data_IF_268311435005
#
_entry.id   IF_268311435005
#
_cell.length_a   1.000
_cell.length_b   1.000
_cell.length_c   1.000
_cell.angle_alpha   90.00
_cell.angle_beta   90.00
_cell.angle_gamma   90.00
#
_symmetry.space_group_name_H-M   'P 1'
#
loop_
_entity.id
_entity.type
_entity.pdbx_description
1 polymer ?
#
# COMPACT_ATOMS: atom_id res chain seq x y z
N UNK A 1 15.82 2.99 16.61
CA UNK A 1 15.01 4.49 17.50
C UNK A 1 13.36 3.93 17.45
N UNK A 2 13.35 3.28 16.03
CA UNK A 2 11.97 2.57 16.19
C UNK A 2 11.28 1.81 16.52
N UNK A 3 12.25 0.54 17.41
CA UNK A 3 11.99 -0.71 18.17
C UNK A 3 11.90 0.38 19.54
N UNK A 4 12.62 1.28 20.27
CA UNK A 4 12.88 2.00 21.27
C UNK A 4 11.05 2.79 21.73
N UNK A 5 10.76 3.39 20.38
CA UNK A 5 9.41 3.70 20.70
C UNK A 5 8.09 2.88 20.65
N UNK A 6 8.42 1.95 19.71
CA UNK A 6 7.79 1.04 19.95
C UNK A 6 7.45 0.21 21.21
N UNK A 7 8.51 -0.41 22.09
CA UNK A 7 8.45 -0.70 23.16
C UNK A 7 7.86 0.16 23.95
N UNK A 8 8.19 1.79 24.44
CA UNK A 8 7.87 2.91 24.95
C UNK A 8 6.30 3.09 24.95
N UNK A 9 5.74 2.62 23.60
CA UNK A 9 4.26 2.90 23.52
C UNK A 9 3.23 1.63 24.10
N UNK A 10 4.06 0.62 23.82
CA UNK A 10 3.84 -1.14 24.39
C UNK A 10 3.46 -0.87 25.84
N UNK A 11 4.77 -0.14 26.44
CA UNK A 11 4.78 -0.05 28.37
C UNK A 11 3.93 1.10 28.21
N UNK A 12 3.51 2.32 27.53
CA UNK A 12 3.16 2.67 28.16
C UNK A 12 1.32 2.73 27.98
N UNK A 13 0.90 1.90 26.89
CA UNK A 13 -0.62 1.60 26.79
C UNK A 13 -0.97 0.88 27.90
N UNK A 14 0.23 -0.74 27.88
CA UNK A 14 -0.19 -1.47 29.42
C UNK A 14 -0.02 -1.22 30.71
N UNK A 15 0.88 0.02 30.80
CA UNK A 15 0.71 0.48 32.36
C UNK A 15 -0.57 1.52 32.64
N UNK A 16 -1.05 2.75 31.54
CA UNK A 16 -1.69 3.34 31.66
C UNK A 16 -2.98 3.33 31.38
N UNK A 17 -3.42 2.39 30.29
CA UNK A 17 -4.79 2.28 29.62
C UNK A 17 -5.42 0.52 29.53
N UNK A 18 -5.63 0.09 30.56
CA UNK A 18 -6.19 -1.40 30.70
C UNK A 18 -7.78 -1.26 29.32
N UNK A 19 -7.82 -0.57 28.78
CA UNK A 19 -8.62 -0.21 27.70
C UNK A 19 -8.08 -0.43 26.05
N UNK A 20 -6.91 -0.96 26.19
CA UNK A 20 -7.06 -1.66 24.70
C UNK A 20 -6.22 -2.49 24.51
N UNK A 21 -6.80 -3.34 23.50
CA UNK A 21 -6.54 -4.63 23.08
C UNK A 21 -5.45 -4.24 22.48
N UNK A 22 -4.48 -5.38 22.68
CA UNK A 22 -3.27 -6.25 22.57
C UNK A 22 -3.22 -7.31 21.44
N UNK A 23 -3.04 -7.25 19.99
CA UNK A 23 -2.18 -8.17 19.50
C UNK A 23 -1.52 -8.68 18.97
N UNK A 24 -0.18 -9.44 19.12
CA UNK A 24 1.34 -9.92 19.00
C UNK A 24 0.97 -11.10 17.87
N UNK A 25 1.22 -11.20 16.91
CA UNK A 25 1.34 -12.35 15.95
C UNK A 25 3.13 -11.76 15.29
N UNK A 26 3.21 -13.64 14.78
CA UNK A 26 4.90 -13.64 14.34
C UNK A 26 4.98 -14.87 13.52
N UNK A 27 6.11 -15.03 12.53
CA UNK A 27 6.00 -16.34 12.00
C UNK A 27 7.43 -16.36 11.80
N UNK A 28 8.15 -17.64 11.46
CA UNK A 28 9.48 -17.78 10.39
C UNK A 28 9.18 -19.18 9.52
N UNK A 29 10.06 -18.98 8.95
CA UNK A 29 9.93 -19.79 7.96
C UNK A 29 11.67 -19.98 7.24
N UNK A 30 11.89 -20.75 6.92
CA UNK A 30 13.06 -21.37 6.77
C UNK A 30 13.71 -22.56 5.93
N UNK A 31 14.33 -23.18 4.80
CA UNK A 31 14.78 -23.91 3.93
C UNK A 31 15.98 -23.53 3.61
N UNK A 32 16.75 -25.07 3.97
CA UNK A 32 18.41 -25.11 3.95
C UNK A 32 18.49 -25.36 2.59
N UNK A 33 19.68 -25.20 1.83
CA UNK A 33 20.62 -26.26 0.88
C UNK A 33 20.82 -25.14 -0.51
N UNK A 34 21.12 -24.96 -1.72
CA UNK A 34 21.25 -24.12 -2.43
C UNK A 34 20.50 -22.72 -3.27
N UNK A 35 19.37 -22.96 -2.42
CA UNK A 35 17.91 -21.73 -1.88
C UNK A 35 17.85 -21.75 -0.75
N UNK A 36 19.22 -21.65 -0.35
CA UNK A 36 19.04 -20.99 1.86
C UNK A 36 17.76 -19.86 2.06
N UNK A 37 17.00 -19.64 2.50
CA UNK A 37 15.83 -18.94 2.27
C UNK A 37 15.44 -19.26 3.79
N UNK A 38 15.45 -17.89 4.78
CA UNK A 38 15.34 -17.53 6.06
C UNK A 38 13.94 -16.24 5.67
N UNK A 39 13.31 -16.58 6.72
CA UNK A 39 11.76 -15.30 6.50
C UNK A 39 11.31 -15.03 7.90
N UNK A 40 10.93 -14.20 8.45
CA UNK A 40 10.29 -14.12 9.60
C UNK A 40 9.64 -12.58 9.13
N UNK A 41 8.23 -12.45 10.13
CA UNK A 41 7.44 -11.42 9.96
C UNK A 41 7.04 -11.21 11.54
N UNK A 42 6.70 -10.01 12.22
CA UNK A 42 6.34 -9.83 12.83
C UNK A 42 5.23 -8.56 12.90
N UNK A 43 4.17 -8.43 13.49
CA UNK A 43 2.88 -7.73 13.48
C UNK A 43 2.00 -7.42 14.96
N UNK A 44 2.04 -6.29 14.97
CA UNK A 44 1.46 -5.79 16.30
C UNK A 44 0.17 -4.95 15.92
N UNK A 45 -0.93 -5.07 16.67
CA UNK A 45 -2.39 -4.22 16.70
C UNK A 45 -2.44 -3.85 18.13
N UNK A 46 -2.27 -2.51 18.06
CA UNK A 46 -3.25 -1.63 19.75
C UNK A 46 -4.83 -1.45 19.02
N UNK A 47 -5.73 -1.85 19.96
CA UNK A 47 -7.01 -1.13 19.21
C UNK A 47 -8.05 -1.00 20.61
N UNK A 48 -9.01 0.08 20.38
CA UNK A 48 -9.68 0.38 21.34
C UNK A 48 -11.26 0.56 20.77
N UNK A 49 -12.28 0.59 21.36
CA UNK A 49 -13.53 1.09 20.59
C UNK A 49 -14.26 0.97 21.64
N UNK A 50 -14.95 2.00 21.97
CA UNK A 50 -15.94 2.94 22.64
C UNK A 50 -15.09 3.97 23.65
N UNK A 51 -15.83 4.06 24.53
CA UNK A 51 -15.10 5.72 25.69
C UNK A 51 -14.08 4.91 26.37
N UNK A 52 -12.89 6.17 25.58
CA UNK A 52 -11.44 6.30 25.60
C UNK A 52 -11.25 7.05 26.67
N UNK A 53 -10.59 6.66 28.06
CA UNK A 53 -10.29 7.34 28.84
C UNK A 53 -8.96 8.05 28.88
N UNK A 54 -8.65 8.92 28.82
CA UNK A 54 -7.47 9.95 28.66
C UNK A 54 -7.60 10.64 30.33
N UNK A 55 -6.74 9.97 31.40
CA UNK A 55 -6.80 10.75 32.49
C UNK A 55 -8.29 11.00 32.87
N UNK A 56 -8.25 12.19 32.71
CA UNK A 56 -9.23 13.20 33.56
C UNK A 56 -10.05 13.26 32.59
N UNK A 57 -10.41 13.03 31.34
CA UNK A 57 -11.16 13.50 29.82
C UNK A 57 -11.42 12.27 29.55
N UNK A 58 -12.91 12.08 28.91
CA UNK A 58 -13.02 11.12 28.45
C UNK A 58 -13.52 11.03 26.59
N UNK A 59 -13.03 10.35 26.06
CA UNK A 59 -13.48 10.49 24.56
C UNK A 59 -14.21 9.43 24.40
N UNK A 60 -15.47 9.82 24.52
CA UNK A 60 -17.39 9.43 23.85
C UNK A 60 -16.68 7.86 22.79
N UNK A 61 -17.03 7.01 22.70
CA UNK A 61 -17.88 6.68 21.12
C UNK A 61 -16.38 6.40 19.91
N UNK A 62 -15.22 6.65 20.74
CA UNK A 62 -14.29 6.39 19.99
C UNK A 62 -13.53 5.38 19.16
N UNK A 63 -12.84 5.12 17.96
CA UNK A 63 -12.24 4.29 17.57
C UNK A 63 -10.29 4.18 17.63
N UNK A 64 -9.95 3.64 18.17
CA UNK A 64 -8.49 3.78 17.84
C UNK A 64 -7.88 2.39 17.50
N UNK A 65 -7.15 2.47 16.17
CA UNK A 65 -6.32 1.13 15.64
C UNK A 65 -4.77 2.19 15.33
N UNK A 66 -3.40 1.77 16.13
CA UNK A 66 -2.50 1.13 15.86
C UNK A 66 -1.75 -0.04 15.35
N UNK A 67 -1.24 -0.15 14.25
CA UNK A 67 -0.68 -1.52 14.05
C UNK A 67 0.63 -1.38 12.98
N UNK A 68 1.51 -2.14 13.49
CA UNK A 68 2.72 -2.44 13.11
C UNK A 68 2.96 -3.67 12.39
N UNK A 69 3.80 -3.75 11.04
CA UNK A 69 4.03 -4.63 10.36
C UNK A 69 5.56 -5.04 10.04
N UNK A 70 6.08 -6.28 10.24
CA UNK A 70 7.31 -5.59 9.69
C UNK A 70 8.03 -7.66 9.11
N UNK A 71 8.03 -7.06 7.87
CA UNK A 71 8.60 -8.76 6.77
C UNK A 71 10.09 -8.42 6.42
N UNK A 72 11.06 -9.38 7.05
CA UNK A 72 12.55 -9.96 6.18
C UNK A 72 12.63 -11.22 5.40
N UNK A 73 12.90 -11.46 4.39
CA UNK A 73 14.13 -12.30 4.72
C UNK A 73 14.90 -12.15 3.96
N UNK A 74 16.05 -13.10 3.73
CA UNK A 74 17.33 -13.48 3.02
C UNK A 74 16.85 -15.13 1.99
N UNK A 75 17.67 -14.46 1.25
CA UNK A 75 17.69 -15.85 -0.23
C UNK A 75 19.00 -15.89 -0.25
N UNK A 76 19.83 -17.06 -0.51
CA UNK A 76 21.27 -17.51 -1.19
C UNK A 76 22.16 -16.62 -0.28
N UNK A 77 22.00 -16.23 0.74
CA UNK A 77 23.11 -15.27 1.05
C UNK A 77 23.25 -13.78 1.07
N UNK A 78 21.91 -13.27 -0.24
CA UNK A 78 21.30 -12.13 -0.13
C UNK A 78 20.26 -11.58 0.73
N UNK A 79 20.93 -10.88 1.90
CA UNK A 79 20.78 -9.87 3.16
C UNK A 79 19.36 -9.08 2.22
N UNK A 80 18.17 -9.39 3.49
CA UNK A 80 17.05 -8.20 2.49
C UNK A 80 16.37 -8.44 1.02
N UNK A 81 16.34 -9.83 0.99
CA UNK A 81 15.58 -10.37 -0.23
C UNK A 81 14.29 -9.57 -0.28
N UNK A 82 13.59 -9.89 1.00
CA UNK A 82 11.76 -9.18 0.94
C UNK A 82 12.54 -8.04 2.45
N UNK A 83 12.36 -6.99 2.43
CA UNK A 83 12.33 -6.11 3.55
C UNK A 83 11.47 -4.93 3.67
N UNK A 84 10.69 -5.07 4.44
CA UNK A 84 9.44 -4.12 4.10
C UNK A 84 8.95 -3.83 5.53
N UNK A 85 8.12 -2.60 6.06
CA UNK A 85 7.76 -2.43 7.31
C UNK A 85 6.54 -1.36 6.79
N UNK A 86 5.69 -1.63 7.93
CA UNK A 86 4.20 -0.49 7.68
C UNK A 86 3.95 -0.20 9.30
N UNK A 87 3.72 1.04 9.38
CA UNK A 87 2.91 1.32 9.79
C UNK A 87 1.65 2.35 9.59
N UNK A 88 0.49 1.95 11.20
CA UNK A 88 -0.88 2.26 10.57
C UNK A 88 -1.57 3.09 12.16
N UNK A 89 -1.62 4.42 11.85
CA UNK A 89 -2.38 4.42 13.06
C UNK A 89 -3.93 5.48 12.40
N UNK A 90 -5.29 4.85 13.13
CA UNK A 90 -6.32 5.53 12.87
C UNK A 90 -6.81 5.84 14.37
N UNK A 91 -7.87 7.03 14.19
CA UNK A 91 -8.30 7.49 15.33
C UNK A 91 -9.78 8.29 14.75
N UNK A 92 -10.67 7.37 15.24
CA UNK A 92 -12.52 8.09 14.25
C UNK A 92 -12.82 8.85 16.06
N UNK A 93 -13.21 9.87 16.32
CA UNK A 93 -14.11 10.44 17.79
C UNK A 93 -15.45 10.37 17.03
N UNK A 94 -16.46 9.94 18.31
CA UNK A 94 -17.55 9.95 17.85
C UNK A 94 -18.31 8.25 16.66
N UNK A 95 -17.02 7.52 16.53
CA UNK A 95 -17.35 6.71 15.71
C UNK A 95 -18.82 6.83 14.98
N UNK A 96 -19.59 6.23 16.05
CA UNK A 96 -21.18 6.14 15.75
C UNK A 96 -22.40 7.13 15.54
N UNK A 97 -21.44 8.16 15.95
CA UNK A 97 -22.09 9.70 15.73
C UNK A 97 -22.71 10.18 14.30
N UNK A 98 -23.82 11.21 14.38
CA UNK A 98 -24.29 11.56 12.61
C UNK A 98 -22.51 12.04 11.95
N UNK A 99 -21.77 13.02 12.91
CA UNK A 99 -21.10 13.50 12.49
C UNK A 99 -19.16 12.71 13.31
N UNK A 100 -18.49 12.37 12.58
CA UNK A 100 -17.53 11.62 12.84
C UNK A 100 -15.42 11.87 12.38
N UNK A 101 -15.46 13.02 13.24
CA UNK A 101 -13.71 13.52 12.49
C UNK A 101 -12.83 12.22 13.16
N UNK A 102 -11.93 12.33 12.42
CA UNK A 102 -10.84 11.12 12.35
C UNK A 102 -9.81 11.89 11.55
N UNK A 103 -8.74 11.34 12.08
CA UNK A 103 -7.41 10.98 11.22
C UNK A 103 -6.61 9.74 10.87
N UNK A 104 -5.79 9.71 10.11
CA UNK A 104 -5.32 8.79 9.74
C UNK A 104 -3.66 9.16 9.45
N UNK A 105 -2.88 8.06 9.81
CA UNK A 105 -1.21 8.42 9.84
C UNK A 105 -0.62 7.17 9.59
N UNK A 106 -0.65 7.05 8.08
CA UNK A 106 0.66 5.76 7.74
C UNK A 106 1.82 6.30 7.50
N UNK A 107 2.76 5.20 7.71
CA UNK A 107 4.21 5.03 7.14
C UNK A 107 4.65 3.57 6.55
N UNK A 108 5.60 3.61 6.02
CA UNK A 108 6.16 2.48 5.37
C UNK A 108 7.66 2.55 4.39
N UNK A 109 8.14 1.14 4.13
CA UNK A 109 8.93 0.89 3.03
C UNK A 109 9.21 0.18 3.02
N UNK A 110 9.60 -0.31 1.49
CA UNK A 110 9.59 -1.70 0.86
C UNK A 110 10.57 -1.98 -0.07
N UNK A 111 11.68 -2.34 0.19
CA UNK A 111 13.20 -2.58 -0.24
C UNK A 111 13.10 -3.14 -1.92
N UNK A 112 12.12 -4.58 -1.94
CA UNK A 112 12.02 -4.84 -2.95
C UNK A 112 11.00 -4.16 -4.02
N UNK A 113 10.47 -3.26 -3.69
CA UNK A 113 9.72 -1.85 -4.79
C UNK A 113 10.58 -0.73 -4.40
N UNK A 114 11.67 -0.66 -3.99
CA UNK A 114 12.54 0.67 -4.23
C UNK A 114 12.10 1.68 -3.45
N UNK A 115 10.98 1.80 -2.36
CA UNK A 115 10.30 2.72 -2.01
C UNK A 115 11.07 2.69 -0.73
N UNK A 116 12.21 3.41 -0.36
CA UNK A 116 12.70 4.34 0.83
C UNK A 116 11.81 4.59 1.75
N UNK A 117 11.03 5.42 1.66
CA UNK A 117 9.79 5.53 2.54
C UNK A 117 8.37 6.12 1.72
N UNK A 118 7.59 5.87 2.52
CA UNK A 118 5.86 6.25 2.08
C UNK A 118 5.72 6.74 3.82
N UNK A 119 4.37 7.71 3.19
CA UNK A 119 3.86 8.27 4.42
C UNK A 119 2.69 9.32 3.66
N UNK A 120 1.31 9.12 4.51
CA UNK A 120 0.33 9.29 4.54
C UNK A 120 -0.48 9.97 5.88
N UNK A 121 -0.44 11.28 5.47
CA UNK A 121 -1.52 11.95 6.62
C UNK A 121 -2.67 12.28 6.56
N UNK A 122 -3.49 12.13 7.39
CA UNK A 122 -4.93 12.39 6.84
C UNK A 122 -5.81 12.89 7.69
N UNK A 123 -6.48 13.89 7.66
CA UNK A 123 -7.56 14.69 8.85
C UNK A 123 -8.84 14.62 7.67
N UNK A 124 -10.00 14.24 8.65
CA UNK A 124 -11.18 14.18 7.80
C UNK A 124 -12.17 13.86 8.64
N UNK A 125 -13.89 13.82 8.20
CA UNK A 125 -14.92 13.61 8.76
C UNK A 125 -15.61 13.00 8.31
N UNK A 126 -16.69 11.75 8.57
CA UNK A 126 -17.43 11.41 8.08
C UNK A 126 -19.03 11.60 8.46
N UNK A 127 -19.72 11.76 7.73
CA UNK A 127 -20.88 12.10 7.59
C UNK A 127 -21.90 10.65 7.77
N UNK A 128 -23.11 10.52 8.57
CA UNK A 128 -24.23 9.66 8.61
C UNK A 128 -25.47 9.59 7.73
N UNK A 129 -25.30 9.69 6.60
CA UNK A 129 -26.23 10.99 5.55
C UNK A 129 -27.29 10.14 5.53
N UNK A 130 -27.97 8.93 6.00
CA UNK A 130 -28.67 7.88 6.34
C UNK A 130 -28.75 6.84 7.23
N UNK A 131 -28.37 7.01 8.68
CA UNK A 131 -27.81 6.36 9.68
C UNK A 131 -26.51 5.27 8.90
N UNK A 132 -26.76 3.92 9.40
CA UNK A 132 -26.02 3.10 8.76
C UNK A 132 -25.90 2.86 7.37
N UNK A 133 -27.00 3.05 6.89
CA UNK A 133 -27.15 2.41 5.39
C UNK A 133 -26.02 3.56 4.69
N UNK A 134 -26.11 4.79 4.37
CA UNK A 134 -25.25 5.74 3.16
C UNK A 134 -24.31 6.88 4.55
N UNK A 135 -23.06 6.38 4.51
CA UNK A 135 -22.25 7.55 4.92
C UNK A 135 -21.48 7.95 3.90
N UNK A 136 -20.78 9.35 4.01
CA UNK A 136 -19.68 10.07 2.78
C UNK A 136 -18.75 10.20 4.11
N UNK A 137 -17.56 10.05 3.79
CA UNK A 137 -16.12 10.87 4.47
C UNK A 137 -15.58 11.93 3.17
N UNK A 138 -15.28 12.69 3.99
CA UNK A 138 -14.17 13.47 3.17
C UNK A 138 -12.59 13.89 3.99
N UNK A 139 -11.58 13.48 3.23
CA UNK A 139 -10.54 14.03 4.23
C UNK A 139 -9.13 14.71 3.47
N UNK A 140 -8.60 15.30 3.74
CA UNK A 140 -7.51 16.18 3.45
C UNK A 140 -6.36 14.98 3.42
N UNK A 141 -5.89 14.83 2.60
CA UNK A 141 -4.17 13.87 3.11
C UNK A 141 -3.11 14.30 2.40
N UNK A 142 -2.10 14.37 3.11
CA UNK A 142 -0.69 14.66 2.49
C UNK A 142 0.43 13.61 2.91
N UNK A 143 0.32 13.08 1.37
CA UNK A 143 1.34 12.06 0.82
C UNK A 143 2.69 12.19 0.35
N UNK A 144 3.47 11.89 1.14
CA UNK A 144 5.18 12.10 0.36
C UNK A 144 5.85 10.07 0.53
N UNK A 145 6.16 10.33 -0.97
CA UNK A 145 6.96 9.00 -1.08
C UNK A 145 8.32 9.23 -1.54
N UNK A 146 9.28 8.56 -1.20
CA UNK A 146 11.07 9.21 -1.65
C UNK A 146 11.49 7.52 -2.03
N UNK A 147 11.21 7.65 -2.83
CA UNK A 147 11.73 6.54 -3.78
C UNK A 147 13.54 6.19 -3.77
N UNK A 148 13.96 5.19 -3.28
CA UNK A 148 15.53 4.70 -3.04
C UNK A 148 15.07 3.48 -2.84
N UNK A 149 16.15 2.41 -4.43
CA UNK A 149 16.21 1.07 -3.83
C UNK A 149 17.69 1.07 -3.96
N UNK A 150 18.55 0.08 -3.50
CA UNK A 150 19.53 -0.90 -4.08
C UNK A 150 18.97 -1.47 -5.21
N UNK A 151 19.60 -1.17 -5.79
CA UNK A 151 19.79 -1.81 -7.67
C UNK A 151 18.26 -1.25 -8.25
N UNK A 152 18.27 0.06 -7.71
CA UNK A 152 16.55 0.65 -8.43
C UNK A 152 16.42 1.10 -9.74
N UNK A 153 18.13 1.36 -10.30
CA UNK A 153 17.93 1.61 -11.97
C UNK A 153 18.15 0.46 -12.75
N UNK A 154 17.92 -0.24 -13.56
CA UNK A 154 18.20 -1.27 -14.20
C UNK A 154 18.97 -0.95 -15.63
N UNK A 155 19.87 -1.37 -16.15
CA UNK A 155 21.21 -1.06 -16.79
C UNK A 155 20.82 -2.47 -18.16
N UNK A 156 20.49 -1.53 -19.23
CA UNK A 156 20.37 -2.66 -20.23
C UNK A 156 20.98 -2.65 -21.21
N UNK A 157 21.30 -3.91 -21.55
CA UNK A 157 22.37 -3.97 -23.44
C UNK A 157 21.34 -4.90 -24.48
N UNK A 158 21.53 -4.04 -25.30
CA UNK A 158 20.92 -4.87 -26.71
C UNK A 158 22.09 -5.25 -27.05
N UNK A 159 21.97 -6.87 -27.36
CA UNK A 159 22.87 -7.88 -27.93
C UNK A 159 22.89 -7.88 -29.24
N UNK A 160 21.37 -6.92 -30.02
CA UNK A 160 21.28 -7.54 -31.42
C UNK A 160 20.08 -8.70 -31.22
N UNK A 161 20.28 -9.46 -30.45
CA UNK A 161 19.10 -10.77 -30.32
C UNK A 161 18.22 -11.07 -29.55
N UNK A 162 19.03 -10.13 -28.25
CA UNK A 162 18.39 -10.01 -27.01
C UNK A 162 18.45 -8.68 -26.32
N UNK A 163 17.59 -8.16 -25.45
CA UNK A 163 17.74 -7.50 -24.56
C UNK A 163 17.74 -8.02 -23.02
N UNK A 164 19.07 -7.68 -22.16
CA UNK A 164 19.07 -7.92 -20.78
C UNK A 164 19.59 -7.05 -19.87
N UNK A 165 19.19 -7.41 -18.87
CA UNK A 165 19.74 -6.53 -17.19
C UNK A 165 21.20 -7.20 -17.19
N UNK A 166 22.69 -6.19 -17.53
CA UNK A 166 23.56 -6.06 -17.34
C UNK A 166 24.38 -5.81 -15.93
N UNK A 167 23.38 -4.36 -15.35
CA UNK A 167 23.53 -4.51 -14.20
C UNK A 167 22.53 -3.45 -13.61
N UNK A 168 23.03 -2.91 -12.31
CA UNK A 168 21.70 -2.43 -11.51
C UNK A 168 22.81 -1.02 -10.73
N UNK A 169 21.94 -0.10 -10.64
CA UNK A 169 22.60 0.93 -10.04
C UNK A 169 21.77 1.57 -9.53
N UNK A 170 22.35 1.83 -8.41
CA UNK A 170 21.26 3.36 -6.99
C UNK A 170 21.28 4.23 -7.85
N UNK A 171 20.07 4.98 -7.36
CA UNK A 171 19.67 5.91 -7.56
C UNK A 171 19.45 7.27 -6.26
N UNK A 172 20.77 8.29 -6.46
CA UNK A 172 21.10 8.90 -5.73
C UNK A 172 20.82 10.62 -6.00
N UNK A 173 19.77 10.81 -7.14
CA UNK A 173 19.05 11.91 -7.99
C UNK A 173 17.46 12.09 -8.15
N UNK A 174 16.98 11.23 -7.34
CA UNK A 174 15.37 11.59 -7.23
C UNK A 174 15.11 12.27 -5.91
N UNK A 175 14.30 13.11 -6.13
CA UNK A 175 13.91 13.59 -4.70
C UNK A 175 12.48 12.57 -4.45
N UNK A 176 12.40 12.97 -2.84
CA UNK A 176 10.88 12.97 -2.33
C UNK A 176 9.73 13.68 -3.21
N UNK A 177 8.78 12.76 -3.67
CA UNK A 177 7.63 13.24 -4.39
C UNK A 177 6.37 13.51 -3.02
N UNK A 178 6.27 14.67 -2.97
CA UNK A 178 5.27 15.48 -2.17
C UNK A 178 3.87 15.67 -2.61
N UNK A 179 2.58 15.11 -2.15
CA UNK A 179 1.99 15.99 -2.81
C UNK A 179 0.30 16.29 -2.04
N UNK A 180 -0.37 16.68 -2.37
CA UNK A 180 -1.86 16.67 -1.32
C UNK A 180 -2.95 16.44 -1.92
N UNK A 181 -3.97 15.96 -1.56
CA UNK A 181 -5.24 15.30 -2.04
C UNK A 181 -6.31 15.78 -1.11
N UNK A 182 -7.39 15.97 -2.18
CA UNK A 182 -9.00 15.17 -1.48
C UNK A 182 -8.88 14.35 -1.40
N UNK A 183 -9.82 13.13 -0.34
CA UNK A 183 -10.07 12.09 -0.66
C UNK A 183 -11.84 12.28 -0.41
N UNK A 184 -12.64 11.25 -1.56
CA UNK A 184 -13.95 11.29 -0.81
C UNK A 184 -14.81 9.90 -0.89
N UNK A 185 -15.21 9.24 0.35
CA UNK A 185 -15.27 8.25 0.36
C UNK A 185 -16.70 7.77 0.66
N UNK A 186 -17.89 8.04 -0.31
CA UNK A 186 -18.99 7.39 -0.23
C UNK A 186 -19.18 5.65 0.44
N UNK A 187 -19.75 5.79 1.15
CA UNK A 187 -19.41 3.93 1.77
C UNK A 187 -21.25 3.95 1.61
N UNK A 188 -21.53 2.36 1.13
CA UNK A 188 -23.40 2.51 1.29
C UNK A 188 -23.61 0.95 1.64
N UNK A 189 -24.02 0.50 3.02
CA UNK A 189 -24.41 -0.82 3.64
C UNK A 189 -25.99 -1.09 3.25
N UNK A 190 -26.06 -1.99 2.01
CA UNK A 190 -27.78 -2.75 2.01
C UNK A 190 -28.07 -4.03 2.14
N UNK A 191 -28.41 -4.14 3.49
CA UNK A 191 -29.34 -5.42 3.26
C UNK A 191 -30.27 -5.77 2.65
N UNK A 192 -29.88 -6.67 2.45
CA UNK A 192 -31.08 -7.72 0.79
C UNK A 192 -31.74 -8.17 1.59
N UNK A 193 -32.87 -8.51 1.79
CA UNK A 193 -33.47 -9.22 2.77
C UNK A 193 -32.61 -9.94 3.53
N UNK A 194 -33.02 -10.91 4.58
CA UNK A 194 -32.66 -11.59 5.72
C UNK A 194 -30.82 -11.97 5.59
N UNK A 195 -30.17 -13.01 4.15
CA UNK A 195 -29.49 -13.24 4.13
C UNK A 195 -28.34 -12.48 2.88
N UNK A 196 -28.68 -11.84 2.48
CA UNK A 196 -28.08 -11.14 1.70
C UNK A 196 -27.33 -9.68 1.65
N UNK A 197 -25.75 -9.45 1.59
CA UNK A 197 -26.01 -8.03 2.43
C UNK A 197 -25.11 -7.60 1.19
N UNK A 198 -24.63 -5.99 0.90
CA UNK A 198 -24.00 -5.64 0.12
C UNK A 198 -23.30 -4.67 1.00
N UNK A 199 -22.22 -4.32 0.39
CA UNK A 199 -21.68 -3.13 0.68
C UNK A 199 -20.54 -2.84 -0.88
N UNK A 200 -20.68 -1.33 -0.90
CA UNK A 200 -20.19 -0.01 -1.96
C UNK A 200 -19.59 0.58 -1.23
N UNK A 201 -18.38 0.77 -1.38
CA UNK A 201 -17.15 1.67 -0.95
C UNK A 201 -16.61 2.15 -2.01
N UNK A 202 -16.68 3.76 -2.44
CA UNK A 202 -16.04 4.34 -3.58
C UNK A 202 -15.20 5.04 -2.87
N UNK A 203 -13.75 5.42 -3.73
CA UNK A 203 -12.69 5.76 -3.05
C UNK A 203 -12.49 7.16 -4.43
N UNK A 204 -12.38 8.49 -3.85
CA UNK A 204 -11.96 9.11 -4.68
C UNK A 204 -10.83 10.00 -4.51
N UNK A 205 -10.14 10.38 -4.90
CA UNK A 205 -8.48 11.38 -4.64
C UNK A 205 -7.63 11.26 -5.32
N UNK A 206 -8.78 13.00 -5.86
CA UNK A 206 -7.63 13.91 -6.94
C UNK A 206 -6.65 14.18 -6.61
N UNK A 207 -5.48 14.66 -7.32
CA UNK A 207 -4.52 15.29 -7.24
C UNK A 207 -3.56 16.04 -8.03
N UNK A 208 -4.34 17.60 -8.87
CA UNK A 208 -4.09 17.71 -10.05
C UNK A 208 -4.77 16.98 -10.92
N UNK A 209 -3.65 16.79 -12.09
CA UNK A 209 -4.14 15.87 -13.06
C UNK A 209 -4.08 14.29 -12.67
N UNK A 210 -3.23 13.70 -11.48
CA UNK A 210 -3.32 12.28 -11.25
C UNK A 210 -4.93 12.23 -10.50
N UNK A 211 -5.69 11.19 -10.88
CA UNK A 211 -6.93 10.59 -10.07
C UNK A 211 -6.57 9.74 -9.58
N UNK A 212 -7.01 8.91 -8.27
CA UNK A 212 -7.13 7.77 -7.83
C UNK A 212 -8.12 7.48 -7.27
N UNK A 213 -8.98 6.10 -8.67
CA UNK A 213 -10.04 5.71 -7.66
C UNK A 213 -9.95 4.03 -7.25
N UNK A 214 -10.74 3.78 -6.36
CA UNK A 214 -11.14 2.65 -6.40
C UNK A 214 -12.26 2.12 -5.50
N UNK A 215 -12.80 1.20 -6.57
CA UNK A 215 -14.65 0.81 -6.10
C UNK A 215 -14.58 -0.57 -5.44
N UNK A 216 -14.65 -0.59 -4.41
CA UNK A 216 -14.65 -1.89 -3.62
C UNK A 216 -16.12 -2.15 -3.53
N UNK A 217 -16.77 -4.01 -4.17
CA UNK A 217 -17.91 -4.16 -3.39
C UNK A 217 -17.53 -5.35 -2.85
N UNK A 218 -18.34 -6.08 -1.90
CA UNK A 218 -18.99 -6.85 -0.67
C UNK A 218 -19.73 -7.15 -1.08
N UNK A 219 -19.99 -8.34 -1.31
CA UNK A 219 -21.05 -9.58 -1.44
C UNK A 219 -21.41 -10.28 -0.61
N UNK A 220 -21.66 -10.26 0.81
CA UNK A 220 -22.74 -11.15 1.81
C UNK A 220 -23.40 -12.28 1.89
N UNK A 221 -23.16 -13.40 1.44
CA UNK A 221 -24.41 -14.72 1.49
C UNK A 221 -24.32 -15.43 2.73
N UNK A 222 -25.30 -14.91 3.40
CA UNK A 222 -25.35 -15.52 5.08
C UNK A 222 -25.63 -17.04 4.49
N UNK A 223 -24.90 -18.37 4.59
CA UNK A 223 -26.30 -19.79 4.20
C UNK A 223 -27.44 -20.26 5.03
N UNK A 224 -27.77 -20.92 5.27
CA UNK A 224 -28.58 -22.07 6.09
C UNK A 224 -27.91 -21.94 7.55
N UNK A 225 -26.82 -22.43 7.00
CA UNK A 225 -26.08 -22.87 8.46
C UNK A 225 -24.95 -21.52 8.67
N UNK A 226 -25.38 -21.36 10.54
CA UNK A 226 -24.69 -19.98 10.57
C UNK A 226 -23.24 -19.68 10.78
N UNK A 227 -22.73 -20.89 10.97
CA UNK A 227 -21.24 -20.93 10.72
C UNK A 227 -20.88 -20.73 9.28
N UNK A 228 -21.12 -20.26 7.84
CA UNK A 228 -20.85 -20.41 7.11
C UNK A 228 -21.24 -19.07 5.84
N UNK A 229 -20.49 -18.53 5.49
CA UNK A 229 -20.55 -17.54 4.87
C UNK A 229 -20.09 -17.43 3.62
N UNK A 230 -20.45 -16.84 2.28
CA UNK A 230 -19.58 -16.92 0.93
C UNK A 230 -19.56 -15.10 0.97
N UNK A 231 -18.51 -14.94 0.76
CA UNK A 231 -18.03 -13.60 0.91
C UNK A 231 -17.48 -13.68 -0.80
N UNK A 232 -18.29 -12.60 -2.01
CA UNK A 232 -17.78 -12.58 -3.30
C UNK A 232 -17.28 -10.86 -2.56
N UNK A 233 -16.10 -10.50 -3.40
CA UNK A 233 -15.18 -9.47 -3.43
C UNK A 233 -15.13 -8.74 -4.59
N UNK A 234 -15.70 -7.35 -5.16
CA UNK A 234 -14.90 -6.95 -6.64
C UNK A 234 -14.37 -5.68 -6.51
N UNK A 235 -13.47 -5.34 -6.97
CA UNK A 235 -12.77 -4.45 -7.17
C UNK A 235 -12.03 -3.89 -8.47
N UNK A 236 -12.53 -2.06 -8.36
CA UNK A 236 -11.81 -1.84 -9.79
C UNK A 236 -10.97 -0.54 -9.39
N UNK A 237 -9.59 -0.73 -9.43
CA UNK A 237 -8.60 0.37 -8.82
C UNK A 237 -8.38 1.09 -10.31
N UNK A 238 -8.14 2.41 -10.21
CA UNK A 238 -7.94 3.62 -11.66
C UNK A 238 -6.68 4.61 -10.45
N UNK A 239 -5.55 4.56 -11.61
CA UNK A 239 -4.80 5.40 -11.50
C UNK A 239 -4.21 6.32 -12.60
N UNK A 240 -4.25 7.48 -12.56
CA UNK A 240 -4.57 8.03 -13.73
C UNK A 240 -2.53 8.52 -13.99
N UNK A 241 -2.18 8.39 -12.98
CA UNK A 241 -0.49 8.75 -12.94
C UNK A 241 -0.05 7.50 -12.02
N UNK A 242 0.38 6.52 -12.62
CA UNK A 242 0.58 5.32 -11.71
C UNK A 242 2.20 5.68 -11.31
N UNK A 243 2.44 5.40 -10.10
CA UNK A 243 3.78 5.20 -9.13
C UNK A 243 4.66 4.90 -10.44
N UNK A 244 6.47 4.99 -10.99
CA UNK A 244 7.37 4.44 -11.29
C UNK A 244 7.92 3.47 -10.21
N UNK A 245 8.08 1.95 -11.19
CA UNK A 245 7.96 0.79 -10.52
C UNK A 245 9.22 0.27 -11.09
N UNK A 246 10.25 0.46 -12.20
CA UNK A 246 11.39 0.32 -12.81
C UNK A 246 11.52 1.46 -13.64
N UNK A 247 13.07 1.98 -13.28
CA UNK A 247 13.82 3.18 -13.76
C UNK A 247 15.03 2.17 -14.82
N UNK A 248 14.72 2.93 -15.62
CA UNK A 248 15.51 2.12 -17.42
C UNK A 248 16.81 3.12 -17.89
N UNK A 249 17.82 2.78 -17.91
CA UNK A 249 19.02 3.28 -18.54
C UNK A 249 19.76 2.20 -19.87
N UNK A 250 20.00 2.86 -20.56
CA UNK A 250 21.20 1.95 -21.47
C UNK A 250 22.76 1.41 -20.51
N UNK A 251 23.00 0.66 -20.55
CA UNK A 251 24.33 0.36 -20.14
C UNK A 251 25.82 0.97 -21.15
N UNK A 252 26.33 2.27 -20.38
CA UNK A 252 27.32 2.76 -21.03
C UNK A 252 28.11 1.94 -21.44
N UNK A 253 28.51 0.56 -21.26
CA UNK A 253 29.50 -0.34 -21.70
C UNK A 253 29.04 -1.13 -22.66
N UNK A 254 27.93 -0.76 -23.83
CA UNK A 254 27.37 -1.51 -24.67
C UNK A 254 26.29 -0.81 -25.29
N UNK A 255 26.37 0.75 -25.23
CA UNK A 255 25.78 1.48 -25.93
C UNK A 255 26.90 2.93 -26.22
N UNK A 256 26.67 3.31 -26.87
CA UNK A 256 27.27 5.13 -27.28
C UNK A 256 26.30 5.82 -28.05
N UNK A 257 26.42 6.74 -27.52
CA UNK A 257 25.17 8.02 -28.23
C UNK A 257 25.19 8.06 -29.08
N UNK A 258 23.71 8.07 -29.72
CA UNK A 258 23.75 8.14 -31.36
C UNK A 258 23.39 6.63 -32.07
N UNK A 259 23.61 5.49 -31.07
CA UNK A 259 23.08 4.19 -31.52
C UNK A 259 21.35 4.44 -31.28
N UNK A 260 20.76 3.50 -32.34
CA UNK A 260 19.55 3.31 -32.68
C UNK A 260 19.40 1.71 -31.70
N UNK A 261 19.19 2.27 -30.48
CA UNK A 261 18.98 0.71 -29.50
C UNK A 261 17.28 1.36 -28.91
N UNK A 262 16.73 0.33 -28.43
CA UNK A 262 15.58 0.55 -28.19
C UNK A 262 15.10 -0.80 -26.88
N UNK A 263 14.17 -0.38 -25.99
CA UNK A 263 14.01 -1.38 -24.63
C UNK A 263 12.84 -2.67 -25.31
N UNK A 264 12.45 -2.60 -27.07
CA UNK A 264 12.30 -3.51 -27.86
C UNK A 264 13.06 -4.47 -27.80
N UNK A 265 12.89 -5.98 -27.58
CA UNK A 265 13.56 -6.92 -28.32
C UNK A 265 13.97 -7.25 -29.81
N UNK A 266 14.36 -7.06 -30.23
CA UNK A 266 14.53 -7.54 -31.77
C UNK A 266 14.25 -9.45 -32.04
N UNK A 267 14.14 -10.17 -30.90
CA UNK A 267 14.16 -11.42 -30.58
C UNK A 267 12.60 -12.25 -30.66
N UNK A 268 12.68 -13.03 -31.07
CA UNK A 268 11.27 -14.24 -31.04
C UNK A 268 10.57 -14.39 -29.53
N UNK A 269 10.35 -13.36 -29.18
CA UNK A 269 9.62 -13.53 -28.04
C UNK A 269 9.15 -12.47 -27.05
N UNK A 270 7.30 -12.34 -27.41
CA UNK A 270 6.63 -10.77 -26.80
C UNK A 270 6.41 -10.98 -25.06
N UNK A 271 6.97 -12.19 -24.57
CA UNK A 271 6.25 -12.33 -23.32
C UNK A 271 6.97 -11.97 -21.88
N UNK A 272 8.28 -10.49 -22.71
CA UNK A 272 8.58 -10.23 -21.67
C UNK A 272 9.80 -9.49 -21.66
N UNK A 273 8.95 -8.22 -22.65
CA UNK A 273 9.44 -6.60 -22.61
C UNK A 273 9.32 -5.45 -21.71
N UNK A 274 10.24 -5.09 -21.60
CA UNK A 274 10.21 -3.93 -20.89
C UNK A 274 9.00 -3.15 -20.97
N UNK A 275 7.96 -2.39 -20.78
CA UNK A 275 6.85 -1.51 -21.32
C UNK A 275 7.94 -0.28 -20.92
N UNK A 276 7.62 0.71 -21.97
CA UNK A 276 8.12 2.37 -22.10
C UNK A 276 6.97 3.01 -21.54
N UNK A 277 6.67 3.46 -20.18
CA UNK A 277 5.76 4.24 -20.01
C UNK A 277 5.80 5.71 -19.81
N UNK A 278 6.56 5.74 -19.66
CA UNK A 278 7.90 7.63 -19.41
C UNK A 278 9.21 7.46 -20.42
N UNK A 279 9.18 8.23 -21.24
CA UNK A 279 10.21 8.68 -22.09
C UNK A 279 11.81 9.67 -21.75
N UNK A 280 12.37 9.98 -21.72
CA UNK A 280 12.99 10.99 -21.14
C UNK A 280 12.94 12.04 -20.93
N UNK A 281 12.11 12.57 -22.00
CA UNK A 281 11.88 14.06 -21.66
C UNK A 281 10.40 13.78 -20.73
N UNK A 282 9.46 13.01 -21.09
CA UNK A 282 8.50 12.92 -19.65
C UNK A 282 8.99 12.92 -18.30
N UNK A 283 10.22 11.69 -17.78
CA UNK A 283 10.46 11.64 -16.70
C UNK A 283 11.34 13.03 -16.43
N UNK A 284 12.01 13.41 -17.31
CA UNK A 284 12.38 14.75 -16.91
C UNK A 284 11.87 16.01 -16.66
N UNK A 285 10.55 16.33 -17.28
CA UNK A 285 9.38 16.78 -16.83
C UNK A 285 8.86 16.56 -15.52
N UNK A 286 8.15 15.12 -15.46
CA UNK A 286 7.77 14.41 -14.12
C UNK A 286 8.45 14.66 -12.88
N UNK A 287 10.08 15.07 -13.11
CA UNK A 287 11.13 15.45 -12.03
C UNK A 287 11.80 13.78 -11.56
N UNK A 288 11.43 13.20 -12.68
CA UNK A 288 12.19 11.70 -12.10
C UNK A 288 13.28 11.46 -12.53
N UNK A 289 14.08 12.71 -13.53
CA UNK A 289 15.19 12.42 -14.26
C UNK A 289 14.90 12.05 -15.63
N UNK A 290 16.33 11.69 -15.77
CA UNK A 290 16.62 10.93 -17.39
C UNK A 290 16.86 9.36 -17.20
N UNK A 291 15.73 9.23 -17.02
CA UNK A 291 15.66 7.87 -16.82
C UNK A 291 14.12 7.10 -17.59
N UNK A 292 14.29 5.73 -18.06
CA UNK A 292 13.31 5.66 -18.97
C UNK A 292 12.22 4.85 -18.02
N UNK A 293 11.22 4.70 -18.07
CA UNK A 293 10.36 4.60 -16.96
C UNK A 293 9.07 3.24 -16.97
N UNK A 294 9.02 2.33 -16.51
CA UNK A 294 7.64 1.64 -16.39
C UNK A 294 7.39 1.89 -15.08
N UNK A 295 6.23 1.66 -15.00
CA UNK A 295 5.00 2.57 -14.48
C UNK A 295 4.56 1.10 -13.69
N UNK A 296 3.79 1.11 -12.62
CA UNK A 296 2.56 0.00 -11.87
C UNK A 296 1.32 0.55 -13.06
N UNK A 297 0.32 -0.69 -13.28
CA UNK A 297 -0.42 -0.84 -13.81
C UNK A 297 -1.49 0.95 -13.48
N UNK A 298 -1.69 1.36 -14.36
CA UNK A 298 -2.34 1.99 -14.01
C UNK A 298 -4.00 1.84 -13.79
N UNK A 299 -4.57 0.35 -14.19
CA UNK A 299 -5.86 -0.76 -13.87
C UNK A 299 -5.86 -1.74 -13.28
N UNK A 300 -6.38 -1.82 -12.75
CA UNK A 300 -6.29 -3.06 -11.72
C UNK A 300 -7.04 -3.83 -10.95
N UNK A 301 -8.05 -4.46 -12.07
CA UNK A 301 -9.30 -5.40 -11.65
C UNK A 301 -9.22 -6.11 -11.29
N UNK A 302 -9.78 -7.09 -9.58
CA UNK A 302 -9.41 -8.01 -8.97
C UNK A 302 -11.10 -7.92 -8.85
N UNK A 303 -11.53 -9.59 -8.89
CA UNK A 303 -12.41 -10.32 -8.59
C UNK A 303 -11.43 -11.43 -7.32
N UNK A 304 -12.12 -11.63 -5.65
CA UNK A 304 -12.09 -12.61 -5.07
C UNK A 304 -13.27 -13.33 -4.42
N UNK A 305 -13.13 -14.45 -4.48
CA UNK A 305 -14.30 -15.18 -4.08
C UNK A 305 -14.09 -16.13 -2.61
N UNK A 306 -13.95 -15.77 -1.29
CA UNK A 306 -13.62 -16.38 -0.31
C UNK A 306 -15.15 -17.41 0.38
N UNK A 307 -14.52 -17.96 1.06
CA UNK A 307 -15.27 -18.94 2.09
C UNK A 307 -15.16 -18.82 3.21
N UNK A 308 -16.25 -17.84 4.56
CA UNK A 308 -15.59 -17.50 5.68
C UNK A 308 -16.30 -18.81 6.69
N UNK A 309 -16.00 -19.63 7.43
CA UNK A 309 -15.77 -20.38 8.14
C UNK A 309 -15.84 -19.73 9.27
N UNK A 310 -16.60 -19.73 10.25
CA UNK A 310 -16.74 -19.40 11.53
C UNK A 310 -17.30 -20.11 12.85
N UNK A 311 -16.25 -21.08 13.49
CA UNK A 311 -16.86 -21.89 14.60
C UNK A 311 -17.02 -20.98 16.26
#
# INVERSE_FOLDING_TARGET
MIFRILFTLIFISSTILAQFEHDLSGGYSGRGGNTDFQYWNISYALTSYGDINLGATVLKDSEFLFAFEKNNATWAGIENYYNDQQMTLKFDLWANGTISPFLIAESSFDDALGIKSRSNYGLGAKWRVLGDLLSVSAAFLSEEEEIVGKNSIHLYADYGDSLGVTAYKDNDNLKPVKYSRISVRPKLKLPIGENFYYQSEYYYKPAGDDVLTDWRNTFTIKTAEEWLNIVIKYNIKNDAQPAPKVFMQYDPKYYTEGQKITFANPGKGKASLPSIDRDLAESEKDGYGQYYINNYKAADSRISIGISVTF
#
